data_IF_420626318519
#
_entry.id   IF_420626318519
#
_cell.length_a   1.000
_cell.length_b   1.000
_cell.length_c   1.000
_cell.angle_alpha   90.00
_cell.angle_beta   90.00
_cell.angle_gamma   90.00
#
_symmetry.space_group_name_H-M   'P 1'
#
loop_
_entity.id
_entity.type
_entity.pdbx_description
1 polymer ?
#
# COMPACT_ATOMS: atom_id res chain seq x y z
N UNK A 1 29.66 73.12 0.42
CA UNK A 1 29.40 72.04 -0.46
C UNK A 1 29.51 71.00 1.08
N UNK A 2 27.98 70.83 1.55
CA UNK A 2 27.84 70.39 3.17
C UNK A 2 28.10 69.02 3.21
N UNK A 3 28.88 68.34 4.11
CA UNK A 3 28.87 66.81 4.33
C UNK A 3 27.94 66.05 4.34
N UNK A 4 26.31 66.85 4.86
CA UNK A 4 25.36 65.77 5.28
C UNK A 4 24.70 65.85 3.99
N UNK A 5 24.93 66.22 3.03
CA UNK A 5 24.39 66.26 1.45
C UNK A 5 25.23 65.19 0.59
N UNK A 6 26.62 65.11 0.78
CA UNK A 6 26.91 63.90 0.06
C UNK A 6 26.57 62.58 1.11
N UNK A 7 26.47 62.42 1.91
CA UNK A 7 25.94 61.25 2.93
C UNK A 7 24.53 60.88 2.68
N UNK A 8 23.88 61.49 2.18
CA UNK A 8 22.63 61.22 1.55
C UNK A 8 22.12 60.26 0.33
N UNK A 9 23.60 61.35 -0.79
CA UNK A 9 23.22 60.78 -1.84
C UNK A 9 24.11 59.34 -2.36
N UNK A 10 24.95 58.82 -1.39
CA UNK A 10 25.69 58.04 -1.17
C UNK A 10 24.80 56.78 -0.82
N UNK A 11 24.10 56.90 0.20
CA UNK A 11 22.68 56.17 0.89
C UNK A 11 21.68 55.79 -0.30
N UNK A 12 21.54 56.70 -1.05
CA UNK A 12 20.51 56.22 -1.94
C UNK A 12 21.07 55.75 -3.04
N UNK A 13 22.34 56.01 -3.63
CA UNK A 13 23.21 55.19 -4.43
C UNK A 13 22.95 53.70 -4.27
N UNK A 14 23.52 53.10 -2.49
CA UNK A 14 23.41 51.83 -2.50
C UNK A 14 22.31 51.13 -1.98
N UNK A 15 21.43 51.89 -1.33
CA UNK A 15 19.83 51.37 -1.53
C UNK A 15 19.28 50.77 -2.91
N UNK A 16 19.46 51.49 -4.09
CA UNK A 16 18.79 51.31 -5.22
C UNK A 16 19.68 50.01 -6.54
N UNK A 17 21.36 50.12 -5.64
CA UNK A 17 22.19 49.20 -5.97
C UNK A 17 21.90 47.96 -5.41
N UNK A 18 21.17 48.07 -4.31
CA UNK A 18 21.19 46.72 -3.42
C UNK A 18 19.38 46.60 -4.08
N UNK A 19 18.28 47.19 -4.01
CA UNK A 19 17.32 46.58 -4.53
C UNK A 19 17.77 45.80 -5.79
N UNK A 20 18.67 46.42 -6.64
CA UNK A 20 18.17 45.92 -8.35
C UNK A 20 18.76 44.60 -8.56
N UNK A 21 20.37 44.75 -7.42
CA UNK A 21 20.70 43.38 -7.30
C UNK A 21 19.47 41.99 -6.64
N UNK A 22 19.17 42.49 -5.68
CA UNK A 22 18.07 41.72 -4.71
C UNK A 22 16.92 41.06 -6.38
N UNK A 23 16.60 42.27 -6.66
CA UNK A 23 15.54 41.99 -7.67
C UNK A 23 16.24 40.78 -9.05
N UNK A 24 17.54 41.13 -9.32
CA UNK A 24 18.00 39.96 -10.25
C UNK A 24 17.87 38.67 -9.41
N UNK A 25 18.84 38.69 -8.68
CA UNK A 25 18.49 37.52 -7.75
C UNK A 25 17.51 36.82 -7.91
N UNK A 26 16.53 37.66 -7.60
CA UNK A 26 15.17 36.81 -7.36
C UNK A 26 14.47 36.04 -8.48
N UNK A 27 14.60 37.01 -9.31
CA UNK A 27 14.34 36.68 -11.16
C UNK A 27 15.12 35.37 -11.49
N UNK A 28 16.38 35.53 -11.28
CA UNK A 28 17.16 34.41 -11.54
C UNK A 28 16.72 33.34 -10.97
N UNK A 29 16.69 33.21 -9.23
CA UNK A 29 16.32 32.14 -8.63
C UNK A 29 14.66 31.90 -8.99
N UNK A 30 14.21 32.59 -9.08
CA UNK A 30 12.71 32.11 -9.92
C UNK A 30 12.64 31.11 -11.10
N UNK A 31 13.05 31.61 -11.88
CA UNK A 31 13.69 31.42 -13.57
C UNK A 31 14.43 29.62 -13.08
N UNK A 32 14.91 29.47 -12.14
CA UNK A 32 15.48 28.62 -11.70
C UNK A 32 14.85 27.05 -11.33
N UNK A 33 13.77 27.71 -10.26
CA UNK A 33 12.92 27.40 -9.85
C UNK A 33 11.49 27.08 -10.65
N UNK A 34 11.51 27.68 -11.91
CA UNK A 34 10.72 27.32 -12.88
C UNK A 34 11.01 26.31 -13.51
N UNK A 35 12.59 25.97 -14.14
CA UNK A 35 13.13 24.93 -15.19
C UNK A 35 13.29 23.93 -13.80
N UNK A 36 12.71 23.71 -12.65
CA UNK A 36 12.86 22.68 -12.19
C UNK A 36 11.84 22.05 -11.52
N UNK A 37 10.49 22.40 -11.99
CA UNK A 37 9.23 21.75 -11.99
C UNK A 37 9.34 20.72 -13.38
N UNK A 38 10.27 20.00 -13.10
CA UNK A 38 10.08 18.27 -13.36
C UNK A 38 9.34 17.87 -13.23
N UNK A 39 8.48 17.93 -13.97
CA UNK A 39 7.21 16.90 -14.03
C UNK A 39 7.82 15.67 -14.29
N UNK A 40 7.27 14.86 -13.10
CA UNK A 40 7.57 13.78 -13.18
C UNK A 40 6.46 12.64 -14.37
N UNK A 41 7.40 12.92 -15.52
CA UNK A 41 6.07 12.27 -16.66
C UNK A 41 6.47 10.96 -16.58
N UNK A 42 5.54 10.60 -16.15
CA UNK A 42 4.76 9.01 -16.57
C UNK A 42 5.94 8.99 -17.69
N UNK A 43 6.93 7.68 -17.45
CA UNK A 43 7.70 7.19 -18.69
C UNK A 43 6.89 6.78 -19.74
N UNK A 44 6.74 6.54 -21.21
CA UNK A 44 5.80 6.66 -21.39
C UNK A 44 5.43 5.27 -21.92
N UNK A 45 4.18 4.58 -21.45
CA UNK A 45 4.01 3.77 -21.56
C UNK A 45 3.96 2.34 -22.62
N UNK A 46 4.75 1.47 -22.19
CA UNK A 46 5.09 0.43 -23.54
C UNK A 46 3.77 -0.16 -23.83
N UNK A 47 3.77 -0.72 -25.47
CA UNK A 47 2.72 -1.53 -25.65
C UNK A 47 2.02 -2.36 -24.91
N UNK A 48 3.50 -2.97 -24.29
CA UNK A 48 2.90 -4.74 -24.12
C UNK A 48 2.09 -4.22 -22.40
N UNK A 49 2.78 -3.03 -21.75
CA UNK A 49 1.95 -2.29 -20.66
C UNK A 49 0.96 -2.12 -20.80
N UNK A 50 0.31 -1.26 -22.23
CA UNK A 50 -0.98 -0.72 -22.34
C UNK A 50 -1.44 -2.11 -22.44
N UNK A 51 -1.18 -3.74 -23.20
CA UNK A 51 -2.12 -4.48 -23.36
C UNK A 51 -2.51 -5.47 -21.90
N UNK A 52 -1.62 -5.38 -21.24
CA UNK A 52 -1.81 -5.54 -19.61
C UNK A 52 -2.74 -4.87 -18.88
N UNK A 53 -2.83 -3.55 -18.76
CA UNK A 53 -3.31 -2.81 -18.56
C UNK A 53 -4.79 -2.56 -18.70
N UNK A 54 -5.15 -2.58 -20.70
CA UNK A 54 -6.22 -2.17 -20.82
C UNK A 54 -6.90 -3.63 -21.40
N UNK A 55 -6.32 -4.20 -21.96
CA UNK A 55 -7.03 -5.32 -22.90
C UNK A 55 -6.63 -7.26 -22.59
N UNK A 56 -5.78 -7.21 -21.65
CA UNK A 56 -5.55 -8.84 -21.38
C UNK A 56 -6.75 -9.29 -20.28
N UNK A 57 -7.57 -8.05 -19.65
CA UNK A 57 -8.67 -8.60 -18.76
C UNK A 57 -9.77 -9.67 -19.72
N UNK A 58 -9.87 -9.07 -20.75
CA UNK A 58 -11.18 -9.86 -22.12
C UNK A 58 -9.94 -10.71 -22.60
N UNK A 59 -8.98 -10.29 -23.18
CA UNK A 59 -8.48 -10.96 -24.42
C UNK A 59 -7.17 -11.57 -23.83
N UNK A 60 -7.29 -12.85 -23.26
CA UNK A 60 -6.14 -13.96 -22.55
C UNK A 60 -6.65 -15.04 -22.36
N UNK A 61 -5.99 -16.09 -21.90
CA UNK A 61 -6.09 -17.18 -21.74
C UNK A 61 -7.44 -17.60 -21.25
N UNK A 62 -7.26 -17.07 -20.09
CA UNK A 62 -8.58 -16.81 -18.96
C UNK A 62 -9.89 -16.31 -19.57
N UNK A 63 -9.93 -15.44 -20.46
CA UNK A 63 -11.10 -14.71 -20.95
C UNK A 63 -10.80 -14.55 -22.39
N UNK A 64 -11.24 -15.14 -23.56
CA UNK A 64 -11.18 -15.19 -25.01
C UNK A 64 -12.15 -14.28 -25.85
N UNK A 65 -12.74 -13.29 -25.73
CA UNK A 65 -13.39 -12.53 -26.41
C UNK A 65 -12.90 -12.10 -27.39
N UNK A 66 -14.31 -12.26 -28.70
CA UNK A 66 -13.18 -12.56 -30.02
C UNK A 66 -12.57 -13.38 -30.24
N UNK A 67 -12.60 -14.71 -29.64
CA UNK A 67 -11.35 -15.09 -30.19
C UNK A 67 -9.87 -14.81 -30.01
N UNK A 68 -9.67 -13.21 -29.87
CA UNK A 68 -8.39 -12.49 -29.86
C UNK A 68 -7.62 -12.75 -28.05
N UNK A 69 -6.68 -13.09 -28.30
CA UNK A 69 -5.08 -13.19 -27.71
C UNK A 69 -4.09 -12.72 -27.19
N UNK A 70 -3.89 -11.50 -26.47
CA UNK A 70 -2.93 -10.33 -26.63
C UNK A 70 -1.70 -10.62 -25.15
N UNK A 71 -1.99 -12.47 -24.69
CA UNK A 71 -1.22 -12.97 -23.58
C UNK A 71 -0.44 -13.51 -23.98
N UNK A 72 0.00 -13.15 -25.53
CA UNK A 72 0.60 -13.84 -26.10
C UNK A 72 1.16 -13.24 -27.50
N UNK A 73 2.42 -13.29 -28.15
CA UNK A 73 2.81 -12.49 -29.21
C UNK A 73 2.04 -13.75 -30.66
N UNK A 74 2.00 -14.64 -30.60
CA UNK A 74 1.63 -15.33 -31.39
C UNK A 74 -0.39 -15.19 -32.00
N UNK A 75 -0.90 -14.98 -30.57
CA UNK A 75 -2.09 -14.52 -30.71
C UNK A 75 -2.41 -13.43 -30.97
N UNK A 76 -1.75 -12.52 -30.81
CA UNK A 76 -1.27 -11.01 -31.35
C UNK A 76 -1.39 -11.33 -32.95
N UNK A 77 -0.28 -12.19 -33.41
CA UNK A 77 -0.68 -12.20 -34.99
C UNK A 77 -1.48 -12.99 -35.47
N UNK A 78 -2.34 -13.92 -35.11
CA UNK A 78 -3.11 -14.77 -35.55
C UNK A 78 -4.30 -14.11 -35.76
N UNK A 79 -4.53 -13.31 -34.82
CA UNK A 79 -5.72 -12.41 -34.70
C UNK A 79 -7.24 -13.36 -34.08
N UNK A 80 -7.80 -12.78 -34.18
CA UNK A 80 -9.52 -13.08 -33.38
C UNK A 80 -10.61 -13.05 -34.61
N UNK A 81 -11.68 -13.35 -34.27
CA UNK A 81 -13.19 -13.65 -35.36
C UNK A 81 -13.19 -12.49 -36.41
N UNK A 82 -13.11 -11.72 -35.91
CA UNK A 82 -12.83 -10.39 -36.86
C UNK A 82 -12.26 -10.14 -38.21
N UNK A 83 -10.85 -11.19 -37.50
CA UNK A 83 -9.53 -11.34 -38.75
C UNK A 83 -8.34 -11.09 -37.59
N UNK A 84 -7.48 -10.53 -38.66
CA UNK A 84 -5.58 -10.23 -38.26
C UNK A 84 -6.56 -8.89 -37.24
N UNK A 85 -5.45 -9.13 -36.30
CA UNK A 85 -5.70 -7.63 -35.52
C UNK A 85 -4.61 -6.96 -35.46
N UNK A 86 -3.48 -6.73 -35.98
CA UNK A 86 -2.28 -6.19 -36.68
C UNK A 86 -2.02 -6.60 -37.83
N UNK A 87 -1.38 -5.55 -39.12
CA UNK A 87 -0.29 -5.39 -40.21
C UNK A 87 0.49 -5.42 -39.81
N UNK A 88 1.78 -6.00 -39.69
CA UNK A 88 2.90 -5.86 -39.46
C UNK A 88 3.89 -4.78 -40.33
N UNK A 89 4.54 -3.83 -38.98
CA UNK A 89 4.65 -2.39 -40.42
C UNK A 89 3.80 -1.13 -40.90
N UNK A 90 2.25 -2.06 -40.70
CA UNK A 90 1.26 -1.04 -41.11
C UNK A 90 0.15 -0.72 -40.08
N UNK A 91 0.88 -0.06 -38.78
CA UNK A 91 -0.13 0.40 -37.89
C UNK A 91 -1.23 1.13 -38.13
N UNK A 92 -1.09 2.41 -39.10
CA UNK A 92 -2.63 2.42 -39.10
C UNK A 92 -3.75 1.96 -40.05
N UNK A 93 -3.13 1.07 -40.90
CA UNK A 93 -4.16 -0.12 -41.56
C UNK A 93 -4.41 -1.15 -40.61
N UNK A 94 -4.11 -1.49 -39.53
CA UNK A 94 -4.54 -2.58 -38.54
C UNK A 94 -5.97 -2.42 -37.59
N UNK A 95 -6.62 -3.46 -37.76
CA UNK A 95 -8.05 -3.54 -37.05
C UNK A 95 -7.86 -2.91 -35.62
N UNK A 96 -6.29 -3.13 -34.89
CA UNK A 96 -6.50 -3.07 -33.49
C UNK A 96 -6.30 -1.69 -33.29
N UNK A 97 -6.13 -0.47 -34.26
CA UNK A 97 -6.04 1.03 -33.99
C UNK A 97 -7.24 1.68 -34.63
N UNK A 98 -8.18 0.75 -35.81
CA UNK A 98 -9.36 1.07 -36.04
C UNK A 98 -10.30 0.92 -34.69
N UNK A 99 -10.10 -0.39 -33.87
CA UNK A 99 -10.97 -0.83 -33.09
C UNK A 99 -10.78 0.52 -31.54
N UNK A 100 -9.59 0.70 -31.83
CA UNK A 100 -9.28 1.36 -30.38
C UNK A 100 -9.34 3.08 -30.75
N UNK A 101 -9.56 3.89 -31.61
CA UNK A 101 -10.12 5.09 -32.27
C UNK A 101 -11.47 5.07 -32.48
N UNK A 102 -12.23 3.78 -32.69
CA UNK A 102 -13.58 4.22 -32.32
C UNK A 102 -14.06 4.60 -31.86
N UNK A 103 -15.33 5.70 -31.96
CA UNK A 103 -16.39 5.94 -31.19
C UNK A 103 -17.62 5.71 -31.01
N UNK A 104 -17.71 4.73 -31.53
CA UNK A 104 -19.20 3.62 -31.62
C UNK A 104 -18.90 2.59 -30.66
N UNK A 105 -20.13 1.80 -31.07
CA UNK A 105 -19.94 0.27 -29.80
C UNK A 105 -18.85 -0.51 -30.64
N UNK A 106 -18.11 -0.33 -31.49
CA UNK A 106 -17.05 -1.06 -31.65
C UNK A 106 -15.84 -0.47 -31.30
N UNK A 107 -15.70 0.03 -30.00
CA UNK A 107 -14.43 0.57 -29.81
C UNK A 107 -13.65 0.02 -28.58
N UNK A 108 -12.55 -0.36 -28.78
CA UNK A 108 -12.01 -1.07 -27.33
C UNK A 108 -10.90 -0.04 -26.59
N UNK A 109 -11.12 0.04 -25.39
CA UNK A 109 -11.93 -1.19 -24.64
C UNK A 109 -13.48 -0.95 -24.69
N UNK A 110 -14.44 -1.62 -24.49
CA UNK A 110 -15.52 -1.45 -24.55
C UNK A 110 -16.33 -0.73 -23.31
N UNK A 111 -15.40 -0.48 -22.36
CA UNK A 111 -15.55 0.04 -20.71
C UNK A 111 -14.37 0.42 -20.48
N UNK A 112 -14.70 1.63 -19.80
CA UNK A 112 -14.00 2.52 -18.98
C UNK A 112 -13.43 3.47 -20.10
N UNK A 113 -12.73 4.57 -19.75
CA UNK A 113 -12.39 5.41 -20.72
C UNK A 113 -11.89 5.16 -21.83
N UNK A 114 -11.84 6.17 -22.91
CA UNK A 114 -10.73 5.46 -24.43
C UNK A 114 -9.34 5.87 -23.93
N UNK A 115 -8.93 5.29 -25.16
CA UNK A 115 -7.26 5.38 -25.11
C UNK A 115 -6.53 6.55 -25.06
N UNK A 116 -5.67 7.35 -24.42
CA UNK A 116 -5.44 8.56 -24.67
C UNK A 116 -4.81 8.72 -26.19
N UNK A 117 -4.41 9.58 -27.01
CA UNK A 117 -3.49 9.72 -28.21
C UNK A 117 -2.00 9.05 -28.18
N UNK A 118 -1.59 8.95 -26.88
CA UNK A 118 -0.40 9.02 -26.54
C UNK A 118 0.03 7.36 -26.80
N UNK A 119 -0.84 7.12 -25.67
CA UNK A 119 -0.97 5.51 -26.16
C UNK A 119 -1.28 5.01 -27.24
N UNK A 120 -2.31 5.01 -28.29
CA UNK A 120 -2.69 4.97 -29.74
C UNK A 120 -1.20 4.92 -30.30
N UNK A 121 -0.51 6.33 -30.43
CA UNK A 121 0.66 6.19 -31.00
C UNK A 121 1.38 5.04 -30.77
N UNK A 122 1.72 4.78 -29.44
CA UNK A 122 2.82 3.47 -28.78
C UNK A 122 2.12 2.26 -29.60
N UNK A 123 0.94 2.19 -29.61
CA UNK A 123 0.70 1.42 -30.51
C UNK A 123 0.73 0.88 -31.55
N UNK A 124 0.59 2.28 -32.10
CA UNK A 124 1.05 2.43 -33.78
C UNK A 124 2.95 2.32 -34.02
N UNK A 125 3.03 3.21 -32.90
CA UNK A 125 4.90 2.48 -33.14
C UNK A 125 5.17 1.08 -32.90
N UNK A 126 4.88 0.21 -32.01
CA UNK A 126 4.58 -0.97 -31.97
C UNK A 126 4.32 -1.99 -33.10
N UNK A 127 3.23 -1.59 -33.89
CA UNK A 127 2.91 -2.08 -34.66
C UNK A 127 3.99 -2.14 -35.99
N UNK A 128 4.37 -0.79 -36.06
CA UNK A 128 5.30 -0.51 -37.21
C UNK A 128 6.97 -0.97 -37.01
N UNK A 129 7.06 -1.39 -35.70
CA UNK A 129 8.53 -1.91 -35.17
C UNK A 129 8.06 -3.23 -35.53
N UNK A 130 7.36 -3.85 -36.16
CA UNK A 130 7.23 -5.33 -36.20
C UNK A 130 6.80 -6.09 -34.66
N UNK A 131 6.00 -5.58 -34.06
CA UNK A 131 5.34 -5.54 -32.41
C UNK A 131 6.64 -6.77 -31.14
N UNK A 132 7.89 -6.30 -31.50
CA UNK A 132 8.69 -6.83 -29.95
C UNK A 132 7.92 -6.98 -29.47
N UNK A 133 8.60 -8.08 -28.58
CA UNK A 133 7.69 -8.46 -27.54
C UNK A 133 8.43 -9.10 -26.33
N UNK A 134 8.56 -8.27 -25.64
CA UNK A 134 8.77 -9.02 -24.47
C UNK A 134 7.94 -9.48 -22.96
N UNK A 135 7.24 -10.35 -22.66
CA UNK A 135 6.43 -11.17 -21.93
C UNK A 135 6.57 -10.98 -20.84
N UNK A 136 8.09 -9.83 -19.52
CA UNK A 136 8.19 -9.47 -18.91
C UNK A 136 7.29 -8.78 -18.31
N UNK A 137 6.94 -7.35 -19.70
CA UNK A 137 6.17 -6.32 -19.68
C UNK A 137 4.91 -6.93 -19.40
N UNK A 138 4.05 -7.97 -19.77
CA UNK A 138 2.89 -8.34 -19.62
C UNK A 138 2.36 -8.78 -18.21
N UNK A 139 3.72 -8.96 -17.57
CA UNK A 139 3.46 -9.19 -16.17
C UNK A 139 2.94 -8.28 -15.13
N UNK A 140 2.18 -8.59 -14.12
CA UNK A 140 1.43 -7.52 -13.07
C UNK A 140 3.06 -7.30 -12.49
N UNK A 141 3.30 -5.57 -12.29
CA UNK A 141 4.13 -5.36 -11.52
C UNK A 141 4.66 -5.78 -10.27
N UNK A 142 3.11 -5.63 -9.82
CA UNK A 142 2.66 -6.31 -7.95
C UNK A 142 2.79 -7.58 -7.88
N UNK A 143 3.22 -7.97 -8.91
CA UNK A 143 3.66 -9.88 -8.38
C UNK A 143 4.82 -9.85 -8.11
N UNK A 144 5.85 -8.90 -8.35
CA UNK A 144 7.12 -8.55 -8.31
C UNK A 144 7.52 -8.35 -6.89
N UNK A 145 6.26 -7.77 -5.96
CA UNK A 145 6.37 -7.17 -4.94
C UNK A 145 6.92 -8.10 -3.64
N UNK A 146 7.86 -7.95 -2.95
CA UNK A 146 8.52 -9.01 -2.53
C UNK A 146 7.51 -10.22 -1.25
N UNK A 147 6.22 -9.48 -1.16
CA UNK A 147 5.43 -10.54 -0.24
C UNK A 147 4.75 -11.90 -0.92
N UNK A 148 5.34 -11.37 -2.39
CA UNK A 148 4.67 -12.35 -3.32
C UNK A 148 5.83 -13.26 -3.75
N UNK A 149 7.06 -13.43 -3.33
CA UNK A 149 7.85 -14.07 -3.79
C UNK A 149 8.01 -15.08 -2.24
N UNK A 150 8.81 -16.31 -2.43
CA UNK A 150 9.03 -17.28 -1.74
C UNK A 150 9.80 -16.52 -0.61
N UNK A 151 9.49 -16.76 0.43
CA UNK A 151 10.35 -16.61 1.72
C UNK A 151 11.97 -17.42 1.47
N UNK A 152 12.98 -16.64 1.64
CA UNK A 152 14.10 -16.79 1.51
C UNK A 152 15.09 -16.43 2.85
N UNK A 153 15.92 -17.20 3.25
CA UNK A 153 16.41 -17.21 4.38
C UNK A 153 17.79 -16.31 4.15
N UNK A 154 17.35 -14.97 4.98
CA UNK A 154 18.58 -13.85 5.02
C UNK A 154 19.75 -13.90 6.12
N UNK A 155 20.76 -13.47 5.37
CA UNK A 155 21.97 -13.81 6.57
C UNK A 155 21.81 -12.77 7.90
N UNK A 156 21.79 -13.09 9.22
CA UNK A 156 22.10 -11.83 9.89
C UNK A 156 23.23 -11.71 9.96
N UNK A 157 23.34 -10.28 9.83
CA UNK A 157 24.30 -9.12 9.79
C UNK A 157 25.46 -9.54 11.54
N UNK A 158 26.38 -9.94 11.51
CA UNK A 158 27.87 -10.33 12.69
C UNK A 158 27.31 -9.00 13.36
N UNK A 159 27.14 -9.43 14.43
CA UNK A 159 27.58 -8.83 16.08
C UNK A 159 28.92 -7.57 15.73
N UNK A 160 28.06 -6.53 16.35
CA UNK A 160 29.40 -5.11 15.87
C UNK A 160 30.27 -5.47 17.17
N UNK A 161 31.02 -4.32 17.69
CA UNK A 161 32.18 -4.49 19.15
C UNK A 161 31.70 -3.18 19.94
N UNK A 162 30.68 -2.88 18.96
CA UNK A 162 29.77 -1.38 19.86
C UNK A 162 28.85 -1.86 20.97
N UNK A 163 28.59 -1.07 22.23
CA UNK A 163 27.94 -1.57 22.86
C UNK A 163 26.39 -1.25 22.58
N UNK A 164 25.81 -1.82 21.69
CA UNK A 164 24.87 -1.55 21.26
C UNK A 164 24.06 -3.26 21.40
N UNK A 165 22.86 -3.47 22.45
CA UNK A 165 22.19 -4.52 22.40
C UNK A 165 21.69 -5.57 20.95
N UNK A 166 22.89 -6.07 20.28
CA UNK A 166 22.82 -7.17 19.13
C UNK A 166 22.22 -8.41 19.58
N UNK A 167 21.40 -8.78 20.63
CA UNK A 167 21.11 -9.90 21.22
C UNK A 167 20.30 -10.65 20.55
N UNK A 168 19.03 -9.93 19.73
CA UNK A 168 18.26 -10.54 18.62
C UNK A 168 18.70 -10.10 17.07
N UNK A 169 18.01 -11.05 16.07
CA UNK A 169 18.73 -11.07 14.80
C UNK A 169 18.09 -9.49 14.39
N UNK A 170 16.63 -8.73 14.73
CA UNK A 170 16.01 -7.89 14.44
C UNK A 170 17.02 -6.45 14.82
N UNK A 171 17.31 -6.58 16.18
CA UNK A 171 18.42 -5.46 16.78
C UNK A 171 19.68 -5.20 15.76
N UNK A 172 20.17 -6.53 15.06
CA UNK A 172 21.48 -6.76 14.48
C UNK A 172 20.83 -5.92 13.16
N UNK A 173 20.00 -6.21 12.65
CA UNK A 173 19.74 -5.35 11.14
C UNK A 173 19.35 -3.75 11.16
N UNK A 174 18.63 -3.58 12.80
CA UNK A 174 18.71 -1.96 12.94
C UNK A 174 19.67 -1.36 13.32
N UNK A 175 20.31 -2.15 13.87
CA UNK A 175 21.72 -2.01 14.70
C UNK A 175 23.31 -1.03 12.59
N UNK A 176 22.82 -2.48 12.01
CA UNK A 176 23.50 -2.09 10.64
C UNK A 176 22.73 -0.92 10.12
N UNK A 177 21.17 -0.58 9.97
CA UNK A 177 20.90 0.12 8.93
C UNK A 177 21.17 1.76 9.69
N UNK A 178 21.25 1.84 10.92
CA UNK A 178 21.26 2.56 11.79
C UNK A 178 22.58 3.33 11.24
N UNK A 179 23.50 2.55 11.50
CA UNK A 179 24.77 2.65 11.37
C UNK A 179 25.17 3.53 9.92
N UNK A 180 24.88 2.81 9.03
CA UNK A 180 24.46 3.27 7.10
C UNK A 180 24.57 4.41 7.16
N UNK A 181 23.42 5.40 8.29
CA UNK A 181 22.90 6.53 8.33
C UNK A 181 23.08 7.56 8.86
N UNK A 182 24.63 7.14 9.72
CA UNK A 182 25.21 8.17 10.99
C UNK A 182 24.11 7.95 12.12
N UNK A 183 23.29 7.58 12.49
CA UNK A 183 22.10 7.12 13.26
C UNK A 183 22.85 6.53 14.58
N UNK A 184 23.00 7.69 15.75
CA UNK A 184 22.98 6.80 17.27
C UNK A 184 22.18 6.39 18.03
N UNK A 185 22.15 5.12 18.39
CA UNK A 185 21.09 5.09 19.59
C UNK A 185 20.69 5.86 20.58
N UNK A 186 19.66 6.30 21.29
CA UNK A 186 19.58 7.12 21.99
C UNK A 186 19.76 6.04 23.72
N UNK A 187 19.75 6.80 24.63
CA UNK A 187 19.60 6.11 25.64
C UNK A 187 18.31 5.32 26.00
N UNK A 188 18.02 4.31 26.89
CA UNK A 188 17.19 3.82 27.02
C UNK A 188 16.17 4.53 27.94
N UNK A 189 14.94 4.64 28.02
CA UNK A 189 13.75 5.31 28.60
C UNK A 189 13.85 5.52 29.45
N UNK A 190 13.23 6.46 31.02
CA UNK A 190 13.22 5.81 32.64
C UNK A 190 11.90 4.46 32.45
N UNK A 191 12.47 3.50 33.79
CA UNK A 191 10.94 3.18 33.84
C UNK A 191 9.58 3.59 33.79
N UNK A 192 9.30 4.94 34.26
CA UNK A 192 8.08 5.11 34.32
C UNK A 192 7.45 5.82 32.75
N UNK A 193 8.64 5.97 31.79
CA UNK A 193 8.42 5.69 30.04
C UNK A 193 8.10 4.64 29.43
N UNK A 194 8.59 3.71 29.81
CA UNK A 194 8.75 2.98 29.21
C UNK A 194 7.36 1.90 29.61
N UNK A 195 6.67 1.38 30.99
CA UNK A 195 5.13 1.54 31.09
C UNK A 195 4.45 1.88 30.59
N UNK A 196 4.62 3.44 30.77
CA UNK A 196 3.79 4.41 30.04
C UNK A 196 3.20 3.86 28.85
N UNK A 197 4.11 3.31 28.01
CA UNK A 197 4.59 3.40 26.15
C UNK A 197 3.80 1.76 26.13
N UNK A 198 4.29 1.12 26.54
CA UNK A 198 3.56 -0.75 26.95
C UNK A 198 1.81 -0.90 27.09
N UNK A 199 1.81 -0.30 27.73
CA UNK A 199 0.56 -0.02 28.35
C UNK A 199 -0.47 0.56 27.17
N UNK A 200 0.06 1.64 26.62
CA UNK A 200 -0.37 2.54 25.50
C UNK A 200 -0.65 1.26 24.50
N UNK A 201 0.99 1.06 24.44
CA UNK A 201 0.97 -0.01 22.69
C UNK A 201 -0.18 -1.41 22.39
N UNK A 202 -0.13 -2.17 23.63
CA UNK A 202 -0.30 -3.34 24.01
C UNK A 202 -1.88 -3.50 24.75
N UNK A 203 -2.75 -2.54 25.11
CA UNK A 203 -3.89 -2.32 26.05
C UNK A 203 -4.24 -1.50 25.48
N UNK A 204 -3.95 -0.27 25.26
CA UNK A 204 -4.55 1.53 24.67
C UNK A 204 -5.13 2.02 25.96
N UNK A 205 -4.53 1.51 27.12
CA UNK A 205 -5.26 2.63 27.97
C UNK A 205 -3.95 2.82 29.22
N UNK A 206 -3.74 3.64 29.84
CA UNK A 206 -2.65 4.04 30.88
C UNK A 206 -2.43 2.88 31.94
N UNK A 207 -1.43 2.88 32.75
CA UNK A 207 -1.32 1.95 33.63
C UNK A 207 -2.10 2.52 34.84
N UNK A 208 -2.46 1.72 35.60
CA UNK A 208 -2.98 2.28 36.91
C UNK A 208 -1.39 2.68 38.03
N UNK A 209 -1.71 3.49 38.89
CA UNK A 209 -0.70 4.14 39.91
C UNK A 209 -0.14 2.54 40.83
N UNK A 210 -0.88 1.82 41.36
CA UNK A 210 -0.34 0.75 41.46
C UNK A 210 0.46 -0.05 40.55
N UNK A 211 0.20 -0.29 39.15
CA UNK A 211 0.80 -0.88 38.27
C UNK A 211 2.57 -0.14 38.25
N UNK A 212 2.57 1.02 37.73
CA UNK A 212 3.80 2.11 37.89
C UNK A 212 4.48 1.76 39.35
N UNK A 213 3.95 2.06 40.50
CA UNK A 213 4.82 1.62 41.77
C UNK A 213 5.71 0.27 41.99
N UNK A 214 4.75 -1.06 41.80
CA UNK A 214 4.93 -2.11 41.65
C UNK A 214 6.31 -2.23 40.65
N UNK A 215 5.63 -1.54 39.35
CA UNK A 215 7.19 -1.88 38.35
C UNK A 215 8.44 -0.94 38.81
N UNK A 216 8.03 0.16 39.20
CA UNK A 216 9.00 1.03 39.86
C UNK A 216 10.31 0.51 41.03
N UNK A 217 9.19 -0.37 42.09
CA UNK A 217 10.31 -1.20 43.21
C UNK A 217 10.27 -2.46 42.69
N UNK A 218 10.55 -2.86 41.47
CA UNK A 218 10.74 -4.35 41.32
C UNK A 218 12.37 -4.13 40.74
N UNK A 219 13.49 -4.20 41.51
CA UNK A 219 14.99 -4.50 40.95
C UNK A 219 15.57 -5.47 40.13
N UNK A 220 14.59 -6.53 40.00
CA UNK A 220 15.71 -7.80 39.66
C UNK A 220 15.57 -7.11 37.79
N UNK A 221 16.76 -8.01 37.21
CA UNK A 221 17.03 -8.14 35.83
C UNK A 221 16.33 -8.33 34.32
N UNK A 222 14.95 -9.08 35.31
CA UNK A 222 14.12 -9.59 34.31
C UNK A 222 12.71 -8.78 34.79
N UNK A 223 12.78 -7.48 35.18
CA UNK A 223 11.49 -6.51 35.50
C UNK A 223 10.64 -6.25 34.18
N UNK A 224 11.44 -6.09 33.25
CA UNK A 224 10.82 -5.52 31.75
C UNK A 224 10.09 -6.45 31.29
N UNK A 225 10.68 -7.80 31.31
CA UNK A 225 9.94 -9.04 30.42
C UNK A 225 9.08 -9.20 31.25
N UNK A 226 9.28 -9.58 32.61
CA UNK A 226 7.85 -10.01 33.50
C UNK A 226 6.64 -9.15 33.10
N UNK A 227 6.95 -7.69 32.97
CA UNK A 227 6.12 -6.88 32.79
C UNK A 227 5.31 -6.94 31.72
N UNK A 228 5.93 -7.54 30.53
CA UNK A 228 5.98 -7.62 29.16
C UNK A 228 4.67 -9.00 29.23
N UNK A 229 5.28 -9.61 29.71
CA UNK A 229 4.06 -10.78 29.74
C UNK A 229 3.31 -10.44 30.84
N UNK A 230 2.89 -10.12 31.60
CA UNK A 230 1.86 -9.80 32.32
C UNK A 230 1.70 -9.25 31.77
N UNK A 231 1.36 -8.07 31.09
CA UNK A 231 0.84 -6.89 29.91
C UNK A 231 -0.11 -8.26 28.90
N UNK A 232 0.99 -8.82 27.84
CA UNK A 232 0.10 -9.65 27.07
C UNK A 232 -0.75 -10.40 27.61
N UNK A 233 -0.50 -11.23 28.50
CA UNK A 233 -1.61 -12.19 29.28
C UNK A 233 -3.55 -11.25 29.84
N UNK A 234 -3.02 -9.97 29.67
CA UNK A 234 -4.01 -9.32 30.06
C UNK A 234 -5.25 -9.49 29.07
N UNK A 235 -6.74 -10.18 29.55
CA UNK A 235 -7.28 -9.73 28.83
C UNK A 235 -7.94 -8.56 27.65
N UNK A 236 -7.44 -7.47 28.13
CA UNK A 236 -7.55 -6.65 27.62
C UNK A 236 -6.84 -6.25 25.92
N UNK A 237 -5.64 -7.22 26.03
CA UNK A 237 -4.93 -7.26 24.82
C UNK A 237 -6.29 -7.57 24.06
N UNK A 238 -6.67 -8.96 23.67
CA UNK A 238 -7.55 -8.79 22.40
C UNK A 238 -8.82 -7.60 22.16
N UNK A 239 -8.89 -7.05 23.52
CA UNK A 239 -10.01 -6.15 23.43
C UNK A 239 -9.16 -4.92 21.99
N UNK A 240 -7.95 -4.70 22.39
CA UNK A 240 -6.74 -3.67 21.76
C UNK A 240 -6.94 -4.17 20.61
N UNK A 241 -6.56 -5.01 20.46
CA UNK A 241 -5.97 -5.54 19.03
C UNK A 241 -6.97 -6.05 18.38
N UNK A 242 -8.04 -6.76 18.95
CA UNK A 242 -8.95 -6.69 17.78
C UNK A 242 -9.81 -5.57 17.06
N UNK A 243 -9.35 -4.46 17.52
CA UNK A 243 -10.13 -3.06 16.93
C UNK A 243 -9.38 -3.23 15.51
N UNK A 244 -8.35 -3.54 15.39
CA UNK A 244 -7.78 -3.25 13.81
C UNK A 244 -8.08 -4.67 13.13
N UNK A 245 -8.33 -5.60 13.48
CA UNK A 245 -9.08 -6.54 12.86
C UNK A 245 -10.22 -6.31 12.14
N UNK A 246 -11.47 -5.91 13.04
CA UNK A 246 -12.62 -5.41 13.27
C UNK A 246 -13.21 -4.52 12.16
N UNK A 247 -11.69 -3.84 11.63
CA UNK A 247 -12.25 -2.26 11.08
C UNK A 247 -11.47 -2.90 9.74
N UNK A 248 -10.77 -4.15 9.84
CA UNK A 248 -10.32 -4.70 8.09
C UNK A 248 -11.45 -5.36 8.01
N UNK A 249 -12.44 -6.31 8.42
CA UNK A 249 -13.92 -6.97 8.14
C UNK A 249 -14.69 -6.36 7.84
N UNK A 250 -14.41 -4.83 8.22
CA UNK A 250 -15.64 -3.93 8.61
C UNK A 250 -16.88 -4.25 9.11
N UNK A 251 -16.21 -4.75 10.22
CA UNK A 251 -17.70 -4.98 11.42
C UNK A 251 -18.31 -3.74 11.70
N UNK A 252 -19.51 -3.85 11.99
CA UNK A 252 -20.41 -2.81 12.70
C UNK A 252 -21.80 -3.76 13.05
N UNK A 253 -22.19 -3.10 14.08
CA UNK A 253 -22.92 -3.71 15.02
C UNK A 253 -24.83 -3.09 13.97
N UNK A 254 -24.79 -2.80 13.30
CA UNK A 254 -25.38 -2.22 12.07
C UNK A 254 -25.24 -2.88 10.15
N UNK A 255 -26.40 -2.81 9.98
CA UNK A 255 -25.87 -2.76 7.87
C UNK A 255 -25.38 -2.06 7.72
N UNK A 256 -25.57 -0.84 8.01
CA UNK A 256 -25.20 0.54 6.97
C UNK A 256 -26.36 1.08 6.30
N UNK A 257 -25.99 1.67 4.92
CA UNK A 257 -27.08 2.45 4.21
C UNK A 257 -28.36 2.45 4.51
N UNK A 258 -29.27 2.81 3.53
CA UNK A 258 -30.92 3.76 3.76
C UNK A 258 -31.60 3.14 4.79
N UNK A 259 -31.39 1.58 4.67
CA UNK A 259 -32.40 0.78 5.67
C UNK A 259 -31.07 0.26 7.03
N UNK A 260 -30.52 0.98 7.78
CA UNK A 260 -29.55 0.39 8.83
C UNK A 260 -30.24 -0.07 9.59
N UNK A 261 -30.30 -1.80 9.97
CA UNK A 261 -30.77 -2.63 10.81
C UNK A 261 -29.57 -3.32 11.23
N UNK A 262 -30.28 -3.14 12.97
CA UNK A 262 -29.23 -4.19 13.96
C UNK A 262 -29.19 -5.68 13.58
N UNK A 263 -27.70 -5.95 13.90
CA UNK A 263 -27.38 -7.23 13.43
C UNK A 263 -27.10 -7.75 14.79
N UNK A 264 -28.12 -8.23 15.67
CA UNK A 264 -28.52 -8.54 17.14
C UNK A 264 -27.65 -9.61 17.62
N UNK A 265 -26.51 -10.58 16.56
CA UNK A 265 -25.80 -11.90 16.95
C UNK A 265 -24.29 -11.57 16.12
N UNK A 266 -24.09 -9.70 15.44
CA UNK A 266 -22.91 -9.62 15.13
C UNK A 266 -21.54 -9.57 16.09
N UNK A 267 -22.02 -9.27 17.87
CA UNK A 267 -20.94 -9.52 18.67
C UNK A 267 -20.41 -10.32 18.87
N UNK A 268 -20.97 -11.80 18.60
CA UNK A 268 -20.56 -13.32 18.84
C UNK A 268 -19.34 -13.07 17.84
N UNK A 269 -19.19 -12.56 16.90
CA UNK A 269 -17.88 -12.67 15.95
C UNK A 269 -17.26 -11.66 16.20
N UNK A 270 -17.52 -10.78 16.66
CA UNK A 270 -16.07 -9.67 17.75
C UNK A 270 -15.73 -10.12 18.74
N UNK A 271 -16.41 -11.16 19.61
CA UNK A 271 -15.43 -12.03 20.95
C UNK A 271 -14.93 -12.52 20.43
N UNK A 272 -15.35 -13.47 19.20
CA UNK A 272 -14.47 -14.90 18.70
C UNK A 272 -13.20 -13.97 18.67
N UNK A 273 -13.05 -12.64 17.73
CA UNK A 273 -11.73 -12.69 17.34
C UNK A 273 -11.33 -11.88 18.83
N UNK A 274 -11.66 -11.46 19.31
CA UNK A 274 -11.04 -11.03 20.87
C UNK A 274 -10.76 -12.54 21.91
N UNK A 275 -11.59 -13.54 21.97
CA UNK A 275 -10.83 -14.23 22.30
C UNK A 275 -9.65 -15.25 21.47
N UNK A 276 -9.83 -14.85 20.00
CA UNK A 276 -9.01 -15.61 19.53
C UNK A 276 -7.11 -15.03 19.60
N UNK A 277 -7.22 -13.58 19.98
CA UNK A 277 -6.00 -13.09 19.73
C UNK A 277 -5.50 -13.20 21.22
N UNK A 278 -6.48 -13.38 22.37
CA UNK A 278 -6.32 -13.61 23.63
C UNK A 278 -5.73 -15.40 23.91
N UNK A 279 -6.15 -16.20 22.83
CA UNK A 279 -5.56 -17.10 23.08
C UNK A 279 -4.61 -17.75 22.27
N UNK A 280 -3.55 -16.40 21.09
CA UNK A 280 -2.91 -16.34 20.86
C UNK A 280 -2.82 -17.77 19.43
N UNK A 281 -4.22 -17.42 19.02
CA UNK A 281 -4.46 -18.88 17.93
C UNK A 281 -3.60 -18.58 16.48
N UNK A 282 -2.75 -19.48 16.08
CA UNK A 282 -1.95 -19.50 15.12
C UNK A 282 -2.69 -18.80 14.02
N UNK A 283 -1.84 -17.56 12.93
CA UNK A 283 -2.72 -16.86 12.41
C UNK A 283 -3.00 -17.60 11.08
N UNK A 284 -2.51 -18.77 10.65
CA UNK A 284 -3.08 -19.77 9.73
C UNK A 284 -4.21 -20.07 10.10
N UNK A 285 -4.20 -20.81 11.42
CA UNK A 285 -6.00 -21.11 11.71
C UNK A 285 -6.76 -20.13 12.01
N UNK A 286 -6.62 -18.74 12.40
CA UNK A 286 -7.27 -17.87 12.81
C UNK A 286 -7.65 -17.20 10.82
N UNK A 287 -7.32 -17.14 9.91
CA UNK A 287 -7.53 -16.94 8.84
C UNK A 287 -8.91 -18.13 8.12
N UNK A 288 -8.10 -19.36 8.27
CA UNK A 288 -8.76 -20.43 8.10
C UNK A 288 -10.07 -20.69 8.10
N UNK A 289 -10.41 -20.43 10.14
CA UNK A 289 -11.93 -20.42 10.60
C UNK A 289 -12.35 -19.33 10.10
N UNK A 290 -11.79 -18.39 9.74
CA UNK A 290 -12.70 -17.10 9.12
C UNK A 290 -13.30 -17.43 7.74
N UNK A 291 -12.25 -18.55 6.84
CA UNK A 291 -12.93 -18.23 5.74
C UNK A 291 -13.98 -19.87 5.51
N UNK A 292 -13.36 -20.92 6.07
CA UNK A 292 -14.24 -21.99 5.59
C UNK A 292 -14.35 -22.99 6.98
N UNK A 293 -14.67 -22.49 8.78
CA UNK A 293 -14.33 -23.14 9.80
C UNK A 293 -15.84 -23.45 9.64
N UNK A 294 -16.61 -22.88 9.33
CA UNK A 294 -18.28 -23.96 9.56
C UNK A 294 -18.21 -24.93 8.36
N UNK A 295 -17.27 -25.61 7.45
CA UNK A 295 -17.10 -26.24 6.54
C UNK A 295 -16.03 -27.00 7.39
N UNK A 296 -14.51 -27.10 7.65
CA UNK A 296 -13.51 -27.58 8.35
C UNK A 296 -14.08 -28.10 9.40
N UNK A 297 -14.42 -27.27 10.28
CA UNK A 297 -15.38 -28.06 11.49
C UNK A 297 -16.85 -27.65 11.67
N UNK A 298 -17.54 -28.48 11.26
CA UNK A 298 -19.21 -28.40 11.65
C UNK A 298 -19.76 -28.41 12.70
N UNK A 299 -19.15 -29.31 13.80
CA UNK A 299 -19.37 -29.67 14.93
C UNK A 299 -18.71 -28.63 15.93
N UNK A 300 -17.90 -27.36 15.55
CA UNK A 300 -17.21 -26.51 16.39
C UNK A 300 -17.94 -25.11 16.50
N UNK A 301 -19.09 -24.86 17.14
CA UNK A 301 -19.80 -23.59 17.31
C UNK A 301 -19.18 -22.04 16.98
N UNK A 302 -17.61 -22.20 17.13
CA UNK A 302 -16.37 -21.15 17.51
C UNK A 302 -16.19 -20.89 15.92
N UNK A 303 -16.20 -22.19 15.26
CA UNK A 303 -15.78 -22.26 13.71
C UNK A 303 -16.51 -21.50 13.31
N UNK A 304 -17.46 -22.09 12.95
CA UNK A 304 -18.95 -21.45 12.01
C UNK A 304 -19.09 -20.13 12.97
N UNK A 305 -18.89 -19.60 13.84
CA UNK A 305 -18.87 -17.97 14.74
C UNK A 305 -17.46 -16.97 13.86
N UNK A 306 -16.77 -17.85 13.38
CA UNK A 306 -15.68 -17.45 12.90
C UNK A 306 -15.45 -17.08 11.49
N UNK A 307 -16.36 -17.86 10.73
CA UNK A 307 -16.94 -17.73 9.19
C UNK A 307 -17.97 -16.19 9.06
N UNK A 308 -18.82 -15.47 10.09
CA UNK A 308 -19.52 -14.74 10.03
C UNK A 308 -18.29 -13.53 9.57
N UNK A 309 -17.07 -13.49 9.39
CA UNK A 309 -16.36 -12.68 8.43
C UNK A 309 -16.89 -12.34 7.12
N UNK A 310 -17.23 -13.20 6.67
CA UNK A 310 -18.09 -13.38 5.51
C UNK A 310 -18.88 -12.34 4.86
N UNK A 311 -19.38 -12.36 5.90
CA UNK A 311 -20.92 -11.57 6.39
C UNK A 311 -20.58 -9.83 6.97
N UNK A 312 -19.55 -9.81 7.80
CA UNK A 312 -19.04 -8.94 9.01
C UNK A 312 -19.58 -7.30 7.70
N UNK A 313 -19.42 -7.12 6.57
CA UNK A 313 -19.13 -5.99 5.77
C UNK A 313 -20.85 -5.52 5.75
N UNK A 314 -21.02 -4.07 5.44
CA UNK A 314 -22.06 -3.53 5.49
C UNK A 314 -22.94 -4.31 3.93
N UNK A 315 -24.30 -3.89 4.29
CA UNK A 315 -25.70 -5.46 3.33
C UNK A 315 -26.54 -4.60 3.02
N UNK A 316 -26.77 -4.10 1.78
CA UNK A 316 -27.72 -3.17 0.86
C UNK A 316 -28.88 -4.09 0.62
N UNK A 317 -30.24 -3.82 1.76
CA UNK A 317 -31.19 -4.27 1.49
C UNK A 317 -32.22 -4.04 0.02
N UNK A 318 -31.65 -2.64 -0.44
CA UNK A 318 -32.87 -1.90 -1.77
C UNK A 318 -32.02 -2.55 -2.20
N UNK A 319 -30.72 -2.35 -2.98
CA UNK A 319 -30.20 -3.17 -4.33
C UNK A 319 -30.21 -4.65 -4.37
N UNK A 320 -30.79 -5.47 -3.63
CA UNK A 320 -31.10 -7.05 -3.47
C UNK A 320 -32.25 -7.00 -3.85
N UNK A 321 -33.53 -6.19 -3.86
CA UNK A 321 -34.87 -5.86 -4.00
C UNK A 321 -34.84 -5.94 -5.64
N UNK A 322 -34.14 -5.39 -6.50
CA UNK A 322 -34.67 -5.13 -7.54
C UNK A 322 -33.80 -5.77 -8.65
N UNK A 323 -33.22 -7.04 -8.07
CA UNK A 323 -33.24 -8.19 -9.22
C UNK A 323 -34.40 -9.46 -9.01
#
# INVERSE_FOLDING_TARGET
MNEKTIGFEIRNLIRDGLQTAIVRSCLVFASLLIATSMSWGQQPQSALEIFRDRCIECHSKRNNEGGLRLDHREGLLTGGQSGKAIELGRGNESLMIERVTATDETRMPPVGSPLSESQIDTLRAFINADAPWDPKLLRDPRLDHWAWKSLQRVNVPETSSEPIDDSSPIDRFLSQASRAQGIKPVPMASKETLIRRLYFDVLGIPPTPEDVDDYLADTSTDAWERLVDRTLASPRYGERWARHWLDIAHYADTHGFERDQRRDHAWRYRDWVIDALNADLPYDKFIEDQIAGDVLSPADSQATIASSFLAAGPWDFVGQAET
#
